data_IF_237686964474
#
_entry.id   IF_237686964474
#
_cell.length_a   1.000
_cell.length_b   1.000
_cell.length_c   1.000
_cell.angle_alpha   90.00
_cell.angle_beta   90.00
_cell.angle_gamma   90.00
#
_symmetry.space_group_name_H-M   'P 1'
#
loop_
_entity.id
_entity.type
_entity.pdbx_description
1 polymer ?
#
# COMPACT_ATOMS: atom_id res chain seq x y z
N UNK A 1 -5.05 -11.88 -18.44
CA UNK A 1 -6.30 -10.91 -17.71
C UNK A 1 -5.35 -9.63 -17.26
N UNK A 2 -5.65 -8.90 -17.89
CA UNK A 2 -4.69 -7.47 -17.08
C UNK A 2 -5.17 -7.36 -15.93
N UNK A 3 -4.27 -7.36 -14.91
CA UNK A 3 -4.57 -6.71 -13.47
C UNK A 3 -5.07 -5.66 -12.99
N UNK A 4 -6.10 -5.28 -14.04
CA UNK A 4 -6.36 -3.71 -13.91
C UNK A 4 -7.72 -3.28 -13.58
N UNK A 5 -8.92 -3.94 -12.99
CA UNK A 5 -10.04 -3.63 -12.42
C UNK A 5 -10.40 -3.69 -11.19
N UNK A 6 -9.17 -3.85 -10.63
CA UNK A 6 -9.46 -3.64 -9.30
C UNK A 6 -9.49 -2.13 -8.86
N UNK A 7 -10.53 -2.15 -8.17
CA UNK A 7 -11.34 -0.45 -7.56
C UNK A 7 -9.96 -0.39 -6.32
N UNK A 8 -9.25 1.27 -6.83
CA UNK A 8 -8.33 1.70 -5.40
C UNK A 8 -9.31 2.31 -4.31
N UNK A 9 -9.55 1.46 -3.39
CA UNK A 9 -10.22 2.53 -2.02
C UNK A 9 -9.49 2.94 -1.55
N UNK A 10 -9.15 4.76 -1.12
CA UNK A 10 -8.78 5.64 -0.85
C UNK A 10 -8.88 5.24 0.89
N UNK A 11 -8.62 4.49 1.47
CA UNK A 11 -8.56 4.53 2.88
C UNK A 11 -7.81 3.19 3.80
N UNK A 12 -8.20 3.01 4.77
CA UNK A 12 -7.09 2.23 5.14
C UNK A 12 -7.58 0.90 5.72
N UNK A 13 -8.87 0.52 5.14
CA UNK A 13 -9.79 -1.03 5.56
C UNK A 13 -9.19 -2.05 4.95
N UNK A 14 -9.18 -3.12 5.41
CA UNK A 14 -8.70 -4.44 4.99
C UNK A 14 -10.23 -4.72 3.89
N UNK A 15 -10.37 -5.27 3.02
CA UNK A 15 -11.35 -5.93 2.35
C UNK A 15 -11.45 -7.62 1.80
N UNK A 16 -12.03 -8.49 1.91
CA UNK A 16 -12.25 -9.47 1.54
C UNK A 16 -13.07 -9.33 0.42
N UNK A 17 -12.62 -9.50 -1.48
CA UNK A 17 -13.44 -10.20 -2.42
C UNK A 17 -14.19 -11.31 -2.05
N UNK A 18 -15.67 -10.56 -2.81
CA UNK A 18 -16.62 -11.77 -3.05
C UNK A 18 -16.95 -12.20 -4.28
N UNK A 19 -18.41 -13.13 -4.27
CA UNK A 19 -19.00 -13.09 -5.63
C UNK A 19 -19.42 -11.91 -6.04
N UNK A 20 -19.37 -11.90 -7.17
CA UNK A 20 -20.59 -10.69 -8.46
C UNK A 20 -19.55 -9.62 -7.99
N UNK A 21 -17.94 -9.57 -7.73
CA UNK A 21 -17.01 -7.98 -7.55
C UNK A 21 -17.21 -7.21 -6.04
N UNK A 22 -18.18 -7.61 -5.56
CA UNK A 22 -18.55 -6.94 -3.81
C UNK A 22 -17.34 -7.19 -2.99
N UNK A 23 -17.19 -6.15 -1.91
CA UNK A 23 -16.22 -6.49 -1.34
C UNK A 23 -16.63 -6.36 0.34
N UNK A 24 -16.50 -7.18 1.10
CA UNK A 24 -16.32 -7.34 2.60
C UNK A 24 -15.46 -6.18 3.41
N UNK A 25 -15.65 -4.98 4.10
CA UNK A 25 -14.57 -4.93 5.51
C UNK A 25 -14.54 -5.76 6.04
N UNK A 26 -12.97 -6.19 6.59
CA UNK A 26 -12.50 -6.93 8.10
C UNK A 26 -11.61 -6.72 8.66
N UNK A 27 -11.33 -6.95 9.76
CA UNK A 27 -10.63 -6.46 10.65
C UNK A 27 -9.12 -6.23 10.24
N UNK A 28 -7.95 -5.60 10.63
CA UNK A 28 -6.93 -6.01 10.58
C UNK A 28 -6.47 -6.88 10.96
N UNK A 29 -4.95 -7.96 11.07
CA UNK A 29 -4.71 -8.58 11.33
C UNK A 29 -3.91 -7.87 12.48
N UNK A 30 -4.14 -8.22 13.92
CA UNK A 30 -3.38 -8.25 15.53
C UNK A 30 -2.17 -8.21 15.42
N UNK A 31 -1.07 -7.66 15.62
CA UNK A 31 0.04 -7.56 15.47
C UNK A 31 0.66 -7.14 16.44
N UNK A 32 1.52 -7.91 16.74
CA UNK A 32 2.08 -8.25 18.61
C UNK A 32 3.21 -7.11 18.75
N UNK A 33 3.91 -6.29 17.98
CA UNK A 33 4.68 -5.57 17.99
C UNK A 33 4.64 -4.68 16.11
N UNK A 34 5.25 -3.31 15.92
CA UNK A 34 5.67 -3.11 14.49
C UNK A 34 6.21 -4.13 13.67
N UNK A 35 5.65 -4.70 12.32
CA UNK A 35 6.98 -5.41 11.82
C UNK A 35 7.35 -4.73 10.44
N UNK A 36 8.09 -5.19 9.81
CA UNK A 36 8.69 -5.04 8.80
C UNK A 36 8.16 -5.73 7.31
N UNK A 37 7.52 -5.34 6.00
CA UNK A 37 7.42 -5.82 4.75
C UNK A 37 9.02 -5.94 4.43
N UNK A 38 9.17 -7.39 4.25
CA UNK A 38 10.82 -7.47 3.74
C UNK A 38 10.67 -7.51 2.42
N UNK A 39 9.37 -7.97 1.65
CA UNK A 39 9.80 -7.67 0.12
C UNK A 39 8.78 -7.34 -0.58
N UNK A 40 8.72 -5.97 -0.83
CA UNK A 40 7.54 -5.67 -2.03
C UNK A 40 8.25 -4.75 -3.35
N UNK A 41 7.47 -4.88 -4.38
CA UNK A 41 7.84 -4.09 -5.60
C UNK A 41 6.90 -2.89 -5.28
N UNK A 42 7.43 -1.92 -4.85
CA UNK A 42 6.53 -0.50 -4.83
C UNK A 42 6.61 -0.15 -5.90
N UNK A 43 6.67 0.31 -7.04
CA UNK A 43 6.94 0.49 -8.51
C UNK A 43 5.82 -0.29 -9.21
N UNK A 44 5.58 -1.35 -9.07
CA UNK A 44 4.51 -2.03 -9.45
C UNK A 44 3.13 -2.20 -8.91
N UNK A 45 3.00 -1.25 -7.24
CA UNK A 45 1.74 -1.33 -6.72
C UNK A 45 0.70 -0.66 -7.56
N UNK A 46 -0.62 -0.56 -7.86
CA UNK A 46 -1.59 0.55 -8.40
C UNK A 46 -1.64 2.10 -7.98
N UNK A 47 -1.13 1.99 -6.91
CA UNK A 47 -0.77 3.26 -6.06
C UNK A 47 -0.27 3.31 -4.52
N UNK A 48 1.36 3.58 -5.07
CA UNK A 48 2.98 3.20 -4.46
C UNK A 48 2.75 4.05 -3.13
N UNK A 49 2.30 5.55 -3.09
CA UNK A 49 1.77 6.27 -2.19
C UNK A 49 0.92 5.79 -1.27
N UNK A 50 -0.58 5.65 -1.82
CA UNK A 50 -1.04 4.85 -1.21
C UNK A 50 -1.04 3.48 -0.19
N UNK A 51 0.13 2.63 -0.77
CA UNK A 51 0.14 1.60 0.17
C UNK A 51 0.77 2.18 1.01
N UNK A 52 1.90 2.90 0.97
CA UNK A 52 2.67 3.12 1.87
C UNK A 52 2.07 4.23 3.07
N UNK A 53 1.00 4.81 2.79
CA UNK A 53 0.00 5.86 3.94
C UNK A 53 -0.26 3.98 4.72
N UNK A 54 -1.30 3.29 4.17
CA UNK A 54 -1.42 2.20 4.73
C UNK A 54 -0.70 1.34 5.55
N UNK A 55 0.65 1.01 5.09
CA UNK A 55 1.63 0.37 5.86
C UNK A 55 1.83 1.41 7.32
N UNK A 56 1.76 2.48 7.40
CA UNK A 56 2.13 3.78 8.22
C UNK A 56 0.75 3.41 9.33
N UNK A 57 -0.05 3.33 8.84
CA UNK A 57 -2.02 3.03 9.29
C UNK A 57 -1.37 1.70 10.72
N UNK A 58 -0.82 0.51 9.88
CA UNK A 58 -1.24 -0.86 10.27
C UNK A 58 0.15 -1.16 11.38
N UNK A 59 1.08 0.28 11.47
CA UNK A 59 2.46 -0.15 11.77
C UNK A 59 3.16 -1.31 11.14
N UNK A 60 3.42 -1.17 10.05
CA UNK A 60 4.52 -1.64 9.17
C UNK A 60 5.17 -0.55 9.02
N UNK A 61 6.52 -0.50 10.23
CA UNK A 61 7.45 0.46 10.29
C UNK A 61 8.65 0.70 8.97
N UNK A 62 9.11 -0.41 8.76
CA UNK A 62 9.95 -0.85 7.43
C UNK A 62 9.67 -1.28 6.61
N UNK A 63 9.82 -0.93 5.24
CA UNK A 63 9.62 -1.40 4.10
C UNK A 63 11.07 -1.45 3.46
N UNK A 64 11.18 -3.13 2.62
CA UNK A 64 12.63 -3.71 2.12
C UNK A 64 11.57 -3.04 0.29
N UNK A 65 11.53 -2.19 -0.29
CA UNK A 65 11.48 -2.32 -1.67
C UNK A 65 12.72 -2.78 -2.89
N UNK A 66 12.06 -3.72 -3.48
CA UNK A 66 13.22 -4.56 -4.56
C UNK A 66 12.85 -3.66 -5.89
N UNK A 67 13.80 -3.32 -6.44
CA UNK A 67 13.70 -2.89 -7.57
C UNK A 67 13.81 -3.90 -8.81
N UNK A 68 12.89 -3.82 -9.94
CA UNK A 68 12.56 -4.79 -11.13
C UNK A 68 13.64 -3.94 -12.21
N UNK A 69 14.95 -4.66 -12.15
CA UNK A 69 15.74 -4.07 -13.22
C UNK A 69 15.44 -4.31 -14.67
N UNK A 70 14.27 -4.93 -14.88
CA UNK A 70 14.00 -5.74 -16.19
C UNK A 70 12.66 -4.50 -16.11
N UNK A 71 12.08 -4.52 -15.64
CA UNK A 71 10.37 -3.40 -16.07
C UNK A 71 10.80 -1.83 -15.97
N UNK A 72 11.13 -1.60 -15.01
CA UNK A 72 11.42 -0.31 -14.86
C UNK A 72 12.49 -0.19 -13.43
N UNK A 73 13.88 -0.62 -13.26
CA UNK A 73 14.62 0.13 -12.43
C UNK A 73 14.54 1.61 -12.24
N UNK A 74 14.73 2.68 -12.83
CA UNK A 74 14.78 3.72 -12.22
C UNK A 74 14.02 4.32 -11.57
N UNK A 75 12.58 4.03 -11.64
CA UNK A 75 11.02 4.60 -11.34
C UNK A 75 11.09 4.88 -9.62
N UNK A 76 11.09 3.36 -8.95
CA UNK A 76 11.62 3.18 -7.49
C UNK A 76 11.99 4.90 -6.87
N UNK A 77 13.79 4.93 -7.71
CA UNK A 77 14.47 5.69 -6.90
C UNK A 77 14.14 7.49 -7.55
N UNK A 78 13.34 7.57 -8.91
CA UNK A 78 12.92 8.66 -9.50
C UNK A 78 11.52 9.73 -8.50
N UNK A 79 10.41 8.56 -7.86
CA UNK A 79 9.44 8.36 -7.39
C UNK A 79 9.36 8.61 -5.91
N UNK A 80 10.27 7.97 -5.21
CA UNK A 80 10.24 7.55 -3.64
C UNK A 80 9.93 8.73 -2.85
N UNK A 81 10.51 10.07 -3.36
CA UNK A 81 10.55 11.20 -2.30
C UNK A 81 8.87 11.73 -2.85
N UNK A 82 8.40 11.53 -3.85
CA UNK A 82 7.38 11.77 -3.79
C UNK A 82 5.92 11.08 -3.42
N UNK A 83 5.99 9.68 -3.47
CA UNK A 83 5.51 8.78 -2.83
C UNK A 83 5.33 9.13 -1.35
N UNK A 84 6.59 8.92 -0.62
CA UNK A 84 6.52 9.68 0.93
C UNK A 84 5.91 10.65 1.02
N UNK A 85 5.97 11.33 0.52
CA UNK A 85 5.54 12.71 0.67
C UNK A 85 3.52 12.74 0.62
N UNK A 86 3.41 12.00 -0.81
CA UNK A 86 1.67 11.13 -1.32
C UNK A 86 1.12 10.71 0.12
N UNK A 87 1.98 10.07 0.78
CA UNK A 87 1.84 8.83 2.20
C UNK A 87 1.54 9.21 3.07
N UNK A 88 2.63 10.62 3.58
CA UNK A 88 2.14 11.85 4.50
C UNK A 88 1.24 12.35 5.00
N UNK A 89 0.57 12.30 3.15
CA UNK A 89 -0.89 13.36 3.34
C UNK A 89 -1.64 12.24 3.31
N UNK A 90 -1.99 11.36 3.07
CA UNK A 90 -3.21 9.77 3.06
C UNK A 90 -2.97 9.21 4.16
N UNK A 91 -1.57 9.08 4.75
CA UNK A 91 -1.34 8.53 6.05
C UNK A 91 -2.40 9.30 6.82
N UNK A 92 -2.61 10.24 6.75
CA UNK A 92 -3.13 11.62 7.47
C UNK A 92 -4.73 11.63 7.63
N UNK A 93 -5.24 11.52 6.72
CA UNK A 93 -6.82 11.40 6.18
C UNK A 93 -6.85 9.55 6.51
N UNK A 94 -5.68 8.72 6.54
CA UNK A 94 -6.83 7.43 7.05
C UNK A 94 -6.67 7.37 8.35
N UNK A 95 -5.72 7.85 9.07
CA UNK A 95 -5.29 7.98 10.59
C UNK A 95 -6.94 8.96 11.47
N UNK A 96 -7.15 9.80 10.94
CA UNK A 96 -8.21 10.97 10.95
C UNK A 96 -9.67 9.92 11.03
N UNK A 97 -9.98 9.10 10.13
CA UNK A 97 -10.98 8.06 10.08
C UNK A 97 -11.45 7.54 11.09
N UNK A 98 -9.85 6.66 11.94
CA UNK A 98 -10.21 6.21 12.75
C UNK A 98 -10.40 6.42 14.13
#
# INVERSE_FOLDING_TARGET
MSHNDEPIFRDGLFRQKRKHGSYRVVDPPVLEAPVADTHTHLQLLPDPGLALARCAAHHVEFVCTIVDVFEDGATTFDRLNSWKFEAAADAKKITDWC
#
